data_IF_576363610505
#
_entry.id   IF_576363610505
#
_cell.length_a   1.000
_cell.length_b   1.000
_cell.length_c   1.000
_cell.angle_alpha   90.00
_cell.angle_beta   90.00
_cell.angle_gamma   90.00
#
_symmetry.space_group_name_H-M   'P 1'
#
loop_
_entity.id
_entity.type
_entity.pdbx_description
1 polymer ?
#
# COMPACT_ATOMS: atom_id res chain seq x y z
N UNK A 1 -1.55 -11.78 -9.70
CA UNK A 1 -2.39 -11.05 -10.62
C UNK A 1 -3.33 -9.86 -10.29
N UNK A 2 -3.48 -9.67 -8.43
CA UNK A 2 -3.67 -8.32 -8.41
C UNK A 2 -3.65 -7.30 -8.65
N UNK A 3 -1.85 -7.22 -8.44
CA UNK A 3 -1.05 -5.74 -8.97
C UNK A 3 -1.55 -4.98 -10.10
N UNK A 4 -2.10 -5.97 -11.48
CA UNK A 4 -2.64 -5.96 -12.58
C UNK A 4 -4.12 -5.21 -12.73
N UNK A 5 -5.03 -5.75 -11.99
CA UNK A 5 -6.29 -5.72 -11.66
C UNK A 5 -6.05 -4.43 -11.12
N UNK A 6 -5.81 -4.03 -9.72
CA UNK A 6 -5.61 -2.67 -9.33
C UNK A 6 -5.10 -1.50 -10.14
N UNK A 7 -3.74 -1.75 -11.14
CA UNK A 7 -3.73 -0.59 -12.15
C UNK A 7 -4.46 -0.45 -13.49
N UNK A 8 -5.50 -1.57 -13.56
CA UNK A 8 -6.47 -1.36 -14.42
C UNK A 8 -7.98 -0.74 -14.14
N UNK A 9 -8.15 -0.94 -12.69
CA UNK A 9 -9.18 -0.28 -12.25
C UNK A 9 -8.79 1.08 -11.99
N UNK A 10 -7.49 1.50 -11.78
CA UNK A 10 -7.00 2.85 -11.96
C UNK A 10 -7.46 3.63 -12.81
N UNK A 11 -7.24 3.38 -14.01
CA UNK A 11 -7.72 3.90 -15.49
C UNK A 11 -8.86 4.28 -15.43
N UNK A 12 -10.21 3.04 -15.06
CA UNK A 12 -11.35 3.24 -15.72
C UNK A 12 -11.74 4.69 -14.23
N UNK A 13 -11.12 4.86 -12.57
CA UNK A 13 -11.36 5.68 -12.04
C UNK A 13 -10.81 7.12 -12.45
N UNK A 14 -10.01 6.93 -13.00
CA UNK A 14 -9.06 8.22 -13.62
C UNK A 14 -9.97 9.11 -14.22
N UNK A 15 -11.13 8.65 -15.19
CA UNK A 15 -11.88 8.78 -15.75
C UNK A 15 -12.67 9.58 -14.92
N UNK A 16 -13.51 8.92 -13.95
CA UNK A 16 -14.82 9.19 -12.84
C UNK A 16 -13.92 10.61 -12.42
N UNK A 17 -12.48 10.54 -11.56
CA UNK A 17 -12.07 11.45 -11.21
C UNK A 17 -11.96 12.61 -11.74
N UNK A 18 -11.94 12.70 -13.08
CA UNK A 18 -12.09 13.95 -14.24
C UNK A 18 -13.07 14.79 -14.14
N UNK A 19 -14.04 13.77 -14.06
CA UNK A 19 -15.43 14.30 -13.74
C UNK A 19 -16.15 14.68 -12.70
N UNK A 20 -15.72 13.94 -11.69
CA UNK A 20 -16.92 14.94 -10.13
C UNK A 20 -15.58 15.17 -9.19
N UNK A 21 -14.30 14.67 -9.42
CA UNK A 21 -13.44 14.88 -7.84
C UNK A 21 -13.02 13.67 -7.26
N UNK A 22 -11.84 13.81 -7.15
CA UNK A 22 -11.18 12.31 -5.98
C UNK A 22 -12.34 12.45 -4.52
N UNK A 23 -12.57 13.32 -4.12
CA UNK A 23 -13.49 13.21 -2.79
C UNK A 23 -14.70 12.44 -3.05
N UNK A 24 -15.21 12.56 -4.00
CA UNK A 24 -16.53 11.73 -4.54
C UNK A 24 -16.79 10.44 -4.33
N UNK A 25 -15.70 9.73 -4.84
CA UNK A 25 -15.34 8.21 -4.52
C UNK A 25 -15.78 7.66 -3.31
N UNK A 26 -16.34 6.13 -3.58
CA UNK A 26 -15.91 5.40 -2.85
C UNK A 26 -14.56 5.26 -1.72
N UNK A 27 -14.52 4.89 -0.39
CA UNK A 27 -13.53 4.30 0.16
C UNK A 27 -12.47 3.42 -0.62
N UNK A 28 -13.09 2.86 -1.10
CA UNK A 28 -12.20 1.23 -1.79
C UNK A 28 -11.67 1.67 -3.28
N UNK A 29 -12.37 3.05 -3.74
CA UNK A 29 -11.70 3.12 -5.06
C UNK A 29 -10.54 4.13 -4.83
N UNK A 30 -10.55 5.18 -3.64
CA UNK A 30 -9.69 5.58 -2.82
C UNK A 30 -8.74 4.81 -2.85
N UNK A 31 -8.62 3.69 -2.23
CA UNK A 31 -7.92 3.44 -1.78
C UNK A 31 -6.66 2.66 -2.94
N UNK A 32 -7.61 1.69 -3.64
CA UNK A 32 -6.96 1.30 -5.26
C UNK A 32 -6.06 2.52 -6.10
N UNK A 33 -6.79 3.94 -6.07
CA UNK A 33 -5.89 4.79 -6.74
C UNK A 33 -4.61 5.33 -6.12
N UNK A 34 -4.48 5.19 -5.00
CA UNK A 34 -3.64 4.89 -3.30
C UNK A 34 -2.56 4.07 -3.88
N UNK A 35 -3.07 2.99 -3.99
CA UNK A 35 -2.40 1.62 -4.05
C UNK A 35 -2.03 1.60 -5.65
N UNK A 36 -2.28 1.96 -6.22
CA UNK A 36 -2.10 2.13 -7.74
C UNK A 36 -1.03 3.11 -7.65
N UNK A 37 -1.09 4.29 -7.04
CA UNK A 37 -0.02 4.95 -7.26
C UNK A 37 1.45 4.65 -6.09
N UNK A 38 1.69 3.63 -5.18
CA UNK A 38 2.92 3.52 -5.06
C UNK A 38 2.91 1.77 -5.81
N UNK A 39 2.16 1.64 -6.52
CA UNK A 39 2.64 0.24 -7.65
C UNK A 39 3.29 1.03 -8.92
N UNK A 40 2.59 2.43 -9.17
CA UNK A 40 3.52 3.39 -10.65
C UNK A 40 5.00 3.87 -9.63
N UNK A 41 4.67 4.64 -8.59
CA UNK A 41 5.79 5.19 -7.98
C UNK A 41 7.29 4.75 -7.88
N UNK A 42 6.57 3.99 -6.71
CA UNK A 42 7.40 2.69 -5.92
C UNK A 42 7.79 1.84 -6.26
N UNK A 43 6.73 0.67 -7.61
CA UNK A 43 7.62 -0.52 -7.69
C UNK A 43 8.09 -0.56 -8.95
N UNK A 44 6.89 -0.06 -9.89
CA UNK A 44 7.41 0.16 -11.16
C UNK A 44 8.59 1.15 -11.66
N UNK A 45 8.68 2.03 -11.21
CA UNK A 45 9.46 3.12 -11.67
C UNK A 45 10.72 2.92 -10.91
N UNK A 46 11.59 2.45 -11.39
CA UNK A 46 13.67 2.68 -11.10
C UNK A 46 14.67 3.43 -11.56
N UNK A 47 15.15 3.53 -10.99
CA UNK A 47 16.61 4.73 -11.13
C UNK A 47 17.54 4.10 -11.33
N UNK A 48 18.37 4.09 -12.53
CA UNK A 48 19.38 3.23 -12.61
C UNK A 48 20.32 3.98 -12.48
N UNK A 49 20.45 5.56 -12.26
CA UNK A 49 21.81 6.14 -11.33
C UNK A 49 21.66 5.48 -9.97
N UNK A 50 21.37 4.84 -9.13
CA UNK A 50 21.31 5.05 -7.74
C UNK A 50 21.68 3.70 -7.43
N UNK A 51 22.36 3.26 -6.60
CA UNK A 51 22.85 2.32 -5.86
C UNK A 51 21.89 1.54 -5.59
N UNK A 52 20.62 1.63 -4.72
CA UNK A 52 19.76 0.76 -4.07
C UNK A 52 18.49 0.66 -5.07
N UNK A 53 18.93 1.49 -6.97
CA UNK A 53 17.91 0.75 -7.62
C UNK A 53 18.20 0.62 -9.03
N UNK A 54 19.66 0.77 -9.14
CA UNK A 54 20.25 0.56 -10.49
C UNK A 54 19.91 -0.98 -10.90
N UNK A 55 19.81 -2.04 -9.86
CA UNK A 55 19.42 -3.62 -10.21
C UNK A 55 18.71 -4.32 -8.60
N UNK A 56 17.37 -4.55 -9.20
CA UNK A 56 16.32 -4.90 -7.92
C UNK A 56 16.79 -6.43 -8.27
N UNK A 57 17.03 -7.01 -7.18
CA UNK A 57 16.61 -8.76 -7.00
C UNK A 57 15.34 -9.16 -7.06
N UNK A 58 15.02 -10.65 -7.12
CA UNK A 58 13.85 -11.15 -7.64
C UNK A 58 13.62 -11.30 -6.16
N UNK A 59 14.44 -11.44 -5.21
CA UNK A 59 13.36 -11.43 -3.33
C UNK A 59 12.97 -10.15 -3.26
N UNK A 60 13.81 -8.93 -3.43
CA UNK A 60 13.46 -7.35 -3.54
C UNK A 60 12.10 -7.15 -4.03
N UNK A 61 12.11 -7.53 -5.64
CA UNK A 61 10.93 -7.10 -5.84
C UNK A 61 9.62 -7.88 -5.57
N UNK A 62 9.59 -9.27 -5.21
CA UNK A 62 8.63 -10.53 -4.92
C UNK A 62 8.28 -9.73 -3.11
N UNK A 63 9.02 -9.11 -2.36
CA UNK A 63 8.30 -8.90 -1.15
C UNK A 63 7.89 -7.44 -1.44
N UNK A 64 8.49 -6.47 -1.98
CA UNK A 64 7.88 -5.13 -2.07
C UNK A 64 6.53 -5.58 -3.01
N UNK A 65 5.88 -6.08 -3.60
CA UNK A 65 4.95 -6.13 -4.32
C UNK A 65 4.22 -7.05 -3.10
N UNK A 66 4.40 -7.95 -2.15
CA UNK A 66 3.92 -8.66 -1.33
C UNK A 66 3.29 -7.53 -0.31
N UNK A 67 4.12 -6.30 0.34
CA UNK A 67 4.00 -5.89 0.72
C UNK A 67 2.72 -4.58 0.90
N UNK A 68 3.08 -4.23 -0.63
CA UNK A 68 1.75 -3.53 -1.24
C UNK A 68 0.36 -3.79 -1.17
N UNK A 69 0.82 -5.10 -1.76
CA UNK A 69 -0.78 -6.17 -2.18
C UNK A 69 -1.20 -6.32 -0.62
N UNK A 70 -0.72 -6.30 0.39
CA UNK A 70 -1.20 -6.88 1.49
C UNK A 70 -1.57 -5.64 2.09
N UNK A 71 -0.91 -4.14 2.04
CA UNK A 71 -1.63 -3.06 2.66
C UNK A 71 -2.92 -3.37 1.74
N UNK A 72 -3.20 -3.25 0.60
CA UNK A 72 -4.70 -2.99 -0.06
C UNK A 72 -5.58 -4.22 -0.02
N UNK A 73 -5.24 -5.34 0.41
CA UNK A 73 -6.10 -5.94 1.00
C UNK A 73 -6.40 -6.22 2.75
N UNK A 74 -5.78 -5.22 3.28
CA UNK A 74 -6.00 -4.90 4.65
C UNK A 74 -6.93 -3.77 5.01
N UNK A 75 -6.36 -2.61 3.74
CA UNK A 75 -7.27 -1.67 4.07
C UNK A 75 -8.69 -1.61 3.36
N UNK A 76 -9.02 -2.31 2.41
CA UNK A 76 -10.37 -2.61 1.89
C UNK A 76 -11.07 -3.36 2.96
N UNK A 77 -10.41 -4.23 3.78
CA UNK A 77 -10.81 -4.93 4.45
C UNK A 77 -11.40 -4.05 5.88
N UNK A 78 -10.73 -3.55 6.48
CA UNK A 78 -10.86 -2.34 7.45
C UNK A 78 -12.04 -1.39 6.55
N UNK A 79 -12.16 -0.97 5.73
CA UNK A 79 -13.29 -0.11 5.22
C UNK A 79 -14.35 -0.70 5.08
N UNK A 80 -14.53 -2.23 4.54
CA UNK A 80 -15.55 -2.95 4.55
C UNK A 80 -16.29 -3.38 5.55
N UNK A 81 -15.44 -3.83 6.28
CA UNK A 81 -16.11 -3.94 7.98
C UNK A 81 -16.72 -2.69 9.11
N UNK A 82 -16.33 -1.58 8.59
CA UNK A 82 -16.48 -0.51 9.45
C UNK A 82 -17.66 0.13 8.61
N UNK A 83 -17.90 -0.23 7.23
CA UNK A 83 -19.40 0.03 6.73
C UNK A 83 -20.68 -0.55 7.49
N UNK A 84 -20.47 -1.64 7.83
CA UNK A 84 -21.67 -2.26 8.42
C UNK A 84 -22.12 -2.20 10.12
N UNK A 85 -20.97 -1.71 10.57
CA UNK A 85 -20.76 -1.34 12.25
C UNK A 85 -21.84 0.24 12.38
N UNK A 86 -22.54 0.35 13.40
CA UNK A 86 -22.71 1.94 14.09
C UNK A 86 -21.73 2.47 14.82
N UNK A 87 -20.47 1.73 14.53
CA UNK A 87 -19.22 2.61 14.88
C UNK A 87 -18.62 4.06 14.49
N UNK A 88 -17.27 4.24 14.72
CA UNK A 88 -16.57 5.07 13.63
C UNK A 88 -16.00 4.79 12.05
N UNK A 89 -16.57 5.48 11.34
CA UNK A 89 -16.62 4.94 9.91
C UNK A 89 -14.82 4.72 9.97
N UNK A 90 -14.17 3.93 9.71
CA UNK A 90 -13.23 3.52 8.97
C UNK A 90 -12.68 4.15 7.58
N UNK A 91 -12.31 5.48 7.48
CA UNK A 91 -11.89 5.92 5.79
C UNK A 91 -10.25 5.66 5.77
N UNK A 92 -10.08 5.89 4.50
CA UNK A 92 -8.77 6.17 4.08
C UNK A 92 -8.01 6.94 4.05
N UNK A 93 -8.64 8.00 4.94
CA UNK A 93 -7.94 9.20 5.06
C UNK A 93 -7.57 9.01 6.80
N UNK A 94 -8.38 8.36 7.51
CA UNK A 94 -7.52 7.93 8.50
C UNK A 94 -7.04 6.55 8.74
N UNK A 95 -7.09 5.88 8.25
CA UNK A 95 -5.86 4.78 7.90
C UNK A 95 -4.63 5.48 7.67
N UNK A 96 -4.27 6.58 6.78
CA UNK A 96 -3.08 7.18 6.41
C UNK A 96 -2.99 7.98 7.60
N UNK A 97 -3.78 8.59 8.29
CA UNK A 97 -2.97 9.59 9.56
C UNK A 97 -2.79 8.65 10.82
N UNK A 98 -3.57 7.78 10.75
CA UNK A 98 -2.89 6.70 12.04
C UNK A 98 -1.98 5.82 11.60
N UNK A 99 -1.95 5.15 10.20
CA UNK A 99 -0.73 4.12 10.21
C UNK A 99 0.39 4.96 8.88
N UNK A 100 0.66 6.13 9.48
CA UNK A 100 1.48 7.02 8.67
C UNK A 100 2.88 6.18 8.41
N UNK A 101 3.48 5.87 9.86
CA UNK A 101 4.60 5.72 9.75
C UNK A 101 4.72 4.18 8.67
N UNK A 102 3.46 3.58 9.31
CA UNK A 102 3.62 2.10 8.22
C UNK A 102 3.83 2.43 6.55
N UNK A 103 2.95 3.10 6.29
CA UNK A 103 2.60 4.08 5.29
C UNK A 103 4.32 4.36 4.65
N UNK A 104 4.51 5.24 5.36
CA UNK A 104 5.99 5.77 4.78
C UNK A 104 6.89 4.69 4.66
N UNK A 105 7.01 3.36 5.95
CA UNK A 105 7.60 2.11 5.37
C UNK A 105 7.47 1.51 3.90
N UNK A 106 6.52 1.84 3.78
CA UNK A 106 5.86 1.24 2.46
C UNK A 106 6.10 1.76 1.51
N UNK A 107 6.36 2.88 1.21
CA UNK A 107 6.55 3.83 0.23
C UNK A 107 8.39 3.70 -0.05
N UNK A 108 9.27 3.56 1.23
CA UNK A 108 10.52 3.16 1.31
C UNK A 108 11.22 2.42 1.13
N UNK A 109 10.03 1.36 0.76
CA UNK A 109 11.15 0.05 0.38
C UNK A 109 12.19 -0.16 -0.93
N UNK A 110 11.79 0.48 -1.90
CA UNK A 110 12.41 0.82 -3.49
C UNK A 110 14.05 1.52 -2.92
N UNK A 111 14.16 2.21 -1.50
CA UNK A 111 15.58 2.70 -0.97
C UNK A 111 16.15 1.59 -0.43
N UNK A 112 15.73 0.58 -0.28
CA UNK A 112 16.65 -0.88 0.49
C UNK A 112 17.27 -1.24 -0.26
N UNK A 113 18.63 -0.76 -0.05
CA UNK A 113 20.00 -1.38 -0.87
C UNK A 113 20.32 -2.78 -1.02
N UNK A 114 20.40 -3.36 -1.76
CA UNK A 114 20.97 -5.05 -1.99
C UNK A 114 21.62 -5.54 -1.26
N UNK A 115 22.97 -4.62 -1.44
CA UNK A 115 24.48 -4.55 -0.84
C UNK A 115 24.11 -5.05 1.00
N UNK A 116 22.97 -4.27 1.48
CA UNK A 116 23.05 -4.99 2.77
C UNK A 116 22.42 -6.89 3.15
N UNK A 117 22.42 -7.28 1.88
CA UNK A 117 22.43 -8.74 1.92
C UNK A 117 20.88 -9.11 1.74
N UNK A 118 20.82 -10.18 1.45
CA UNK A 118 19.04 -10.93 1.28
C UNK A 118 18.73 -11.40 2.70
N UNK A 119 19.20 -11.98 3.87
CA UNK A 119 18.45 -11.83 4.97
C UNK A 119 18.11 -10.78 5.90
N UNK A 120 19.09 -9.86 5.56
CA UNK A 120 18.83 -8.53 6.21
C UNK A 120 17.20 -7.70 5.45
N UNK A 121 17.16 -7.71 4.24
CA UNK A 121 16.02 -7.00 3.73
C UNK A 121 15.23 -7.96 3.38
N UNK A 122 15.17 -9.41 3.80
CA UNK A 122 13.80 -9.82 3.75
C UNK A 122 13.35 -10.23 5.12
N UNK A 123 14.19 -9.99 6.36
CA UNK A 123 13.85 -9.85 7.51
C UNK A 123 13.04 -8.38 7.56
N UNK A 124 13.32 -7.16 7.06
CA UNK A 124 13.10 -6.11 6.93
C UNK A 124 11.47 -5.68 6.68
N UNK A 125 11.46 -6.41 5.68
CA UNK A 125 10.12 -6.59 4.51
C UNK A 125 9.62 -7.43 5.43
N UNK A 126 9.93 -8.81 5.97
CA UNK A 126 8.76 -9.46 6.70
C UNK A 126 8.36 -8.63 8.17
N UNK A 127 9.16 -8.26 8.50
CA UNK A 127 8.79 -6.88 9.94
C UNK A 127 7.70 -6.05 8.95
N UNK A 128 7.98 -5.25 7.96
CA UNK A 128 6.84 -4.83 7.75
C UNK A 128 5.90 -4.80 7.29
N UNK A 129 5.47 -6.55 6.92
CA UNK A 129 4.43 -7.25 6.90
C UNK A 129 3.57 -7.41 8.19
N UNK A 130 4.21 -7.83 8.57
CA UNK A 130 3.44 -8.04 10.28
C UNK A 130 2.80 -6.80 10.75
N UNK A 131 4.07 -5.84 10.97
CA UNK A 131 3.45 -4.51 11.25
C UNK A 131 2.25 -3.94 10.89
N UNK A 132 2.37 -3.94 9.34
CA UNK A 132 0.81 -3.57 8.88
C UNK A 132 0.03 -4.27 9.26
N UNK A 133 -0.16 -5.86 9.30
CA UNK A 133 -0.83 -6.88 10.12
C UNK A 133 -1.33 -6.10 11.33
N UNK A 134 -0.54 -5.65 12.78
CA UNK A 134 -0.88 -6.26 13.79
C UNK A 134 -1.45 -4.20 13.75
N UNK A 135 -1.03 -3.24 12.95
CA UNK A 135 -1.15 -1.38 12.67
C UNK A 135 -2.59 -1.67 12.42
N UNK A 136 -3.18 -2.73 11.88
CA UNK A 136 -4.98 -2.69 10.65
C UNK A 136 -5.21 -3.00 12.07
N UNK A 137 -5.08 -4.39 12.93
CA UNK A 137 -5.65 -4.95 13.94
C UNK A 137 -6.05 -3.94 15.14
N UNK A 138 -4.91 -2.87 15.39
CA UNK A 138 -5.09 -2.03 16.14
C UNK A 138 -6.13 -1.22 16.28
N UNK A 139 -5.96 -0.27 14.74
CA UNK A 139 -6.89 0.65 13.74
C UNK A 139 -8.47 -0.31 14.36
N UNK A 140 -8.57 -1.05 13.77
CA UNK A 140 -9.84 -1.68 13.80
C UNK A 140 -10.36 -1.78 15.21
N UNK A 141 -9.86 -2.42 15.96
CA UNK A 141 -10.27 -2.47 17.86
C UNK A 141 -10.24 -1.06 18.24
N UNK A 142 -9.66 -0.04 18.20
CA UNK A 142 -9.68 1.31 18.68
C UNK A 142 -11.24 1.61 17.82
N UNK A 143 -11.76 1.17 16.58
CA UNK A 143 -12.80 2.23 16.18
C UNK A 143 -14.14 0.89 16.28
N UNK A 144 -14.40 0.12 16.98
CA UNK A 144 -15.29 -0.64 17.55
C UNK A 144 -15.91 0.02 18.84
#
# INVERSE_FOLDING_TARGET
TKAREVLQREDDLNEIVQLVGKDALAEGDKITLETAKLLREDYLAQNAFTAYDKFCPFYKSVWMMRNIIHFYNLANQAVERAAGMDGQKITYTLIKHRLGDLFYRLVSQKFEDPAEGEDTLVAKFKKLYDDLTSGFRALEDETR
#
